data_IF_713239396509
#
_entry.id   IF_713239396509
#
_cell.length_a   1.000
_cell.length_b   1.000
_cell.length_c   1.000
_cell.angle_alpha   90.00
_cell.angle_beta   90.00
_cell.angle_gamma   90.00
#
_symmetry.space_group_name_H-M   'P 1'
#
loop_
_entity.id
_entity.type
_entity.pdbx_description
1 polymer ?
#
# COMPACT_ATOMS: atom_id res chain seq x y z
N UNK A 1 13.23 10.84 -25.08
CA UNK A 1 12.93 11.43 -23.51
C UNK A 1 13.91 10.15 -22.44
N UNK A 2 14.79 10.62 -21.46
CA UNK A 2 15.41 9.91 -20.43
C UNK A 2 14.45 9.61 -19.57
N UNK A 3 14.63 8.43 -19.38
CA UNK A 3 13.69 7.78 -18.20
C UNK A 3 14.05 8.26 -17.25
N UNK A 4 12.95 8.72 -16.05
CA UNK A 4 13.00 9.01 -14.77
C UNK A 4 13.52 8.33 -14.09
N UNK A 5 14.70 9.09 -12.86
CA UNK A 5 15.65 8.30 -12.23
C UNK A 5 15.55 8.87 -10.78
N UNK A 6 14.56 9.95 -10.61
CA UNK A 6 14.48 10.43 -9.41
C UNK A 6 13.07 10.82 -8.55
N UNK A 7 13.08 10.66 -7.13
CA UNK A 7 11.97 10.81 -6.62
C UNK A 7 10.80 11.92 -7.42
N UNK A 8 11.69 13.18 -7.39
CA UNK A 8 10.56 14.23 -8.40
C UNK A 8 10.00 13.88 -9.28
N UNK A 9 10.74 13.38 -10.25
CA UNK A 9 10.05 12.74 -11.57
C UNK A 9 9.23 11.55 -11.27
N UNK A 10 9.50 10.86 -10.39
CA UNK A 10 8.84 9.72 -10.20
C UNK A 10 7.67 10.16 -9.66
N UNK A 11 6.92 11.26 -9.30
CA UNK A 11 6.02 11.32 -8.14
C UNK A 11 5.45 12.50 -9.20
N UNK A 12 6.12 13.27 -9.96
CA UNK A 12 5.39 13.99 -10.68
C UNK A 12 4.40 13.24 -12.03
N UNK A 13 4.99 12.02 -12.30
CA UNK A 13 3.91 11.15 -13.06
C UNK A 13 3.27 10.28 -12.43
N UNK A 14 3.22 10.18 -11.21
CA UNK A 14 2.83 9.29 -10.26
C UNK A 14 1.21 9.93 -10.17
N UNK A 15 1.43 11.65 -9.50
CA UNK A 15 0.59 12.31 -8.90
C UNK A 15 -0.36 13.07 -10.19
N UNK A 16 -0.18 12.79 -11.24
CA UNK A 16 -1.37 12.77 -12.63
C UNK A 16 -2.20 11.71 -12.23
N UNK A 17 -2.29 10.56 -11.51
CA UNK A 17 -2.97 9.43 -11.95
C UNK A 17 -3.58 9.57 -10.93
N UNK A 18 -5.05 9.30 -10.72
CA UNK A 18 -5.73 9.87 -9.90
C UNK A 18 -5.91 8.68 -8.86
N UNK A 19 -5.74 8.91 -7.52
CA UNK A 19 -5.18 8.16 -6.63
C UNK A 19 -5.19 8.97 -5.22
N UNK A 20 -5.37 7.77 -3.93
CA UNK A 20 -5.70 8.54 -2.90
C UNK A 20 -3.57 8.80 -2.24
N UNK A 21 -3.04 8.36 -2.84
CA UNK A 21 -1.58 8.44 -2.44
C UNK A 21 -1.12 9.46 -2.00
N UNK A 22 0.01 9.55 -0.89
CA UNK A 22 0.39 11.21 -0.89
C UNK A 22 1.96 11.07 -1.06
N UNK A 23 2.40 12.31 -1.02
CA UNK A 23 3.72 12.78 -1.77
C UNK A 23 4.44 11.96 -0.12
N UNK A 24 4.46 12.26 0.93
CA UNK A 24 5.40 11.60 1.90
C UNK A 24 4.99 10.04 1.97
N UNK A 25 3.88 9.06 1.46
CA UNK A 25 3.67 7.38 1.20
C UNK A 25 4.43 7.25 0.36
N UNK A 26 4.22 8.00 -0.48
CA UNK A 26 4.93 7.53 -2.50
C UNK A 26 6.36 7.65 -2.13
N UNK A 27 7.14 8.68 -1.02
CA UNK A 27 8.33 8.63 -0.34
C UNK A 27 8.83 7.56 0.27
N UNK A 28 8.00 7.09 0.95
CA UNK A 28 8.04 5.66 1.43
C UNK A 28 8.39 4.37 0.95
N UNK A 29 7.32 4.18 -0.18
CA UNK A 29 7.39 3.20 -1.21
C UNK A 29 8.51 3.32 -2.05
N UNK A 30 8.73 4.58 -2.30
CA UNK A 30 9.72 4.87 -2.99
C UNK A 30 11.22 4.11 -2.76
N UNK A 31 11.61 4.61 -1.36
CA UNK A 31 12.56 4.21 -0.12
C UNK A 31 12.90 2.91 -0.07
N UNK A 32 11.63 2.22 0.08
CA UNK A 32 11.70 0.57 0.15
C UNK A 32 11.89 0.22 -0.79
N UNK A 33 11.45 0.45 -2.24
CA UNK A 33 11.77 -0.20 -3.74
C UNK A 33 13.16 0.12 -3.52
N UNK A 34 14.35 1.30 -3.32
CA UNK A 34 15.48 1.52 -3.69
C UNK A 34 16.58 0.70 -2.95
N UNK A 35 15.49 0.35 -1.49
CA UNK A 35 16.70 -1.07 -0.45
C UNK A 35 16.66 -2.31 -1.56
N UNK A 36 15.90 -2.78 -2.71
CA UNK A 36 16.21 -3.60 -3.26
C UNK A 36 17.33 -3.54 -4.23
N UNK A 37 17.33 -5.18 -4.63
CA UNK A 37 18.85 -5.31 -5.45
C UNK A 37 18.17 -5.52 -6.90
N UNK A 38 19.38 -6.25 -7.76
CA UNK A 38 19.10 -6.48 -9.29
C UNK A 38 17.74 -7.95 -9.17
N UNK A 39 16.99 -8.21 -9.55
CA UNK A 39 16.34 -9.62 -9.72
C UNK A 39 14.96 -9.41 -8.92
N UNK A 40 15.19 -8.41 -7.57
CA UNK A 40 14.40 -8.18 -6.94
C UNK A 40 12.57 -8.14 -6.90
N UNK A 41 11.59 -8.67 -6.68
CA UNK A 41 10.39 -8.64 -6.96
C UNK A 41 9.33 -7.49 -5.51
N UNK A 42 8.83 -6.68 -6.19
CA UNK A 42 7.57 -6.12 -5.72
C UNK A 42 6.60 -7.10 -5.93
N UNK A 43 5.73 -7.12 -5.04
CA UNK A 43 3.99 -7.41 -5.17
C UNK A 43 3.47 -6.05 -4.66
N UNK A 44 2.59 -5.48 -5.31
CA UNK A 44 1.57 -4.05 -5.11
C UNK A 44 0.08 -5.40 -5.35
N UNK A 45 -0.61 -5.35 -4.11
CA UNK A 45 -2.02 -5.70 -4.52
C UNK A 45 -3.06 -4.30 -4.17
N UNK A 46 -3.93 -4.41 -5.09
CA UNK A 46 -4.48 -2.94 -5.12
C UNK A 46 -3.82 -2.40 -5.72
N UNK A 47 -4.07 -1.97 -7.26
CA UNK A 47 -2.96 -1.01 -8.17
C UNK A 47 -3.79 -0.17 -8.66
N UNK A 48 -5.44 0.08 -8.98
CA UNK A 48 -6.41 0.87 -9.10
C UNK A 48 -6.10 1.75 -10.35
N UNK A 49 -5.72 2.43 -10.80
CA UNK A 49 -4.93 3.34 -11.82
C UNK A 49 -3.48 3.32 -11.87
N UNK A 50 -2.80 2.67 -11.54
CA UNK A 50 -1.15 2.48 -11.14
C UNK A 50 -0.57 3.87 -10.13
N UNK A 51 -1.00 4.85 -9.65
CA UNK A 51 -0.50 5.68 -8.96
C UNK A 51 0.74 5.15 -8.16
N UNK A 52 0.58 4.52 -7.20
CA UNK A 52 1.78 3.62 -6.57
C UNK A 52 2.20 2.74 -7.39
N UNK A 53 1.47 2.04 -8.59
CA UNK A 53 2.48 0.95 -9.30
C UNK A 53 3.66 1.84 -10.16
N UNK A 54 3.51 3.35 -10.37
CA UNK A 54 4.59 4.52 -11.05
C UNK A 54 5.35 4.47 -10.54
N UNK A 55 5.46 4.70 -9.31
CA UNK A 55 6.00 5.45 -8.16
C UNK A 55 7.09 4.44 -7.85
N UNK A 56 6.43 2.64 -7.86
CA UNK A 56 7.23 1.26 -7.49
C UNK A 56 8.01 1.30 -8.56
N UNK A 57 7.26 1.07 -10.13
CA UNK A 57 8.14 0.61 -11.38
C UNK A 57 9.04 1.56 -11.40
N UNK A 58 9.15 2.99 -11.28
CA UNK A 58 10.46 3.91 -11.54
C UNK A 58 11.31 3.59 -10.69
N UNK A 59 10.94 3.26 -9.26
CA UNK A 59 12.28 3.05 -7.91
C UNK A 59 12.76 1.58 -8.67
N UNK A 60 11.89 0.64 -8.98
CA UNK A 60 12.33 -1.19 -9.31
C UNK A 60 13.09 -0.64 -10.37
N UNK A 61 12.94 -0.37 -11.44
CA UNK A 61 13.71 0.03 -13.05
C UNK A 61 15.13 0.67 -12.38
N UNK A 62 15.44 1.52 -11.56
CA UNK A 62 16.72 1.85 -11.16
C UNK A 62 17.48 1.00 -10.77
N UNK A 63 17.18 0.14 -9.68
CA UNK A 63 17.76 -0.88 -8.84
C UNK A 63 17.89 -2.62 -9.74
N UNK A 64 17.45 -2.36 -10.72
CA UNK A 64 16.67 -3.99 -11.54
C UNK A 64 15.93 -4.58 -10.99
N UNK A 65 15.09 -3.82 -9.57
CA UNK A 65 13.80 -5.13 -9.93
C UNK A 65 12.75 -5.07 -10.91
N UNK A 66 11.49 -5.81 -10.50
CA UNK A 66 10.27 -5.76 -11.22
C UNK A 66 8.75 -5.44 -9.84
N UNK A 67 7.77 -5.41 -10.76
CA UNK A 67 6.61 -5.01 -9.83
C UNK A 67 5.72 -6.21 -10.48
N UNK A 68 5.04 -6.79 -10.22
CA UNK A 68 3.74 -7.42 -10.21
C UNK A 68 2.37 -6.57 -9.42
N UNK A 69 1.69 -5.93 -10.38
CA UNK A 69 0.44 -5.17 -9.71
C UNK A 69 -0.60 -6.44 -9.91
N UNK A 70 -1.37 -6.37 -8.61
CA UNK A 70 -2.47 -7.08 -8.78
C UNK A 70 -3.72 -6.29 -8.58
N UNK A 71 -4.86 -6.32 -9.32
CA UNK A 71 -5.87 -6.16 -9.09
C UNK A 71 -6.75 -6.53 -10.08
N UNK A 72 -7.71 -6.96 -9.35
CA UNK A 72 -9.32 -7.87 -10.19
C UNK A 72 -10.18 -6.87 -11.11
N UNK A 73 -9.83 -5.98 -10.67
CA UNK A 73 -10.49 -4.54 -12.10
C UNK A 73 -12.53 -5.01 -12.16
N UNK A 74 -13.36 -5.15 -10.93
CA UNK A 74 -13.87 -5.77 -10.61
C UNK A 74 -14.78 -4.89 -11.60
N UNK A 75 -15.99 -5.65 -12.17
CA UNK A 75 -16.85 -4.78 -12.84
C UNK A 75 -18.17 -4.35 -12.21
N UNK A 76 -18.46 -2.74 -12.62
CA UNK A 76 -19.70 -2.51 -11.63
C UNK A 76 -19.22 -2.28 -10.24
N UNK A 77 -18.23 -1.89 -10.04
CA UNK A 77 -17.85 -0.98 -8.66
C UNK A 77 -17.07 0.47 -9.00
N UNK A 78 -17.41 1.38 -8.10
CA UNK A 78 -16.96 2.59 -8.50
C UNK A 78 -15.36 3.00 -8.94
N UNK A 79 -14.65 1.92 -8.59
CA UNK A 79 -13.42 2.01 -8.99
C UNK A 79 -12.42 0.36 -9.09
N UNK A 80 -13.33 -0.34 -10.30
CA UNK A 80 -13.02 -1.19 -10.44
C UNK A 80 -13.46 -1.04 -12.82
N UNK A 81 -13.46 -2.45 -13.15
CA UNK A 81 -13.65 -2.64 -14.30
C UNK A 81 -12.79 -2.19 -15.42
N UNK A 82 -13.48 -2.77 -16.53
CA UNK A 82 -12.76 -2.02 -17.69
C UNK A 82 -12.09 -1.14 -18.47
N UNK A 83 -12.69 -0.11 -17.75
CA UNK A 83 -12.24 1.44 -17.92
C UNK A 83 -11.00 1.76 -16.59
N UNK A 84 -11.22 1.65 -15.77
CA UNK A 84 -10.19 1.68 -14.72
C UNK A 84 -8.60 0.41 -14.92
N UNK A 85 -8.63 -0.58 -15.57
CA UNK A 85 -7.56 -1.52 -16.28
C UNK A 85 -6.92 -0.20 -17.34
N UNK A 86 -7.67 -0.24 -18.17
CA UNK A 86 -7.23 0.16 -19.35
C UNK A 86 -6.73 1.80 -18.89
N UNK A 87 -7.05 2.57 -17.80
CA UNK A 87 -6.09 3.53 -17.71
C UNK A 87 -4.50 3.14 -16.98
N UNK A 88 -5.32 1.84 -16.38
CA UNK A 88 -3.62 1.78 -15.22
C UNK A 88 -2.67 1.00 -16.49
N UNK A 89 -3.05 0.13 -17.47
CA UNK A 89 -2.53 0.52 -18.61
C UNK A 89 -1.88 1.35 -19.72
N UNK A 90 -2.53 2.25 -19.63
CA UNK A 90 -2.07 3.51 -20.75
C UNK A 90 -1.32 4.32 -19.45
N UNK A 91 -1.58 4.70 -18.37
CA UNK A 91 -0.32 4.80 -17.29
C UNK A 91 1.14 4.46 -16.93
N UNK A 92 0.92 3.27 -16.89
CA UNK A 92 1.83 2.24 -17.50
C UNK A 92 3.24 2.57 -18.30
N UNK A 93 2.58 2.33 -19.39
CA UNK A 93 2.74 2.12 -20.70
C UNK A 93 3.78 4.29 -21.39
N UNK A 94 2.47 4.87 -20.38
CA UNK A 94 2.76 6.61 -20.27
C UNK A 94 4.12 6.36 -19.66
N UNK A 95 3.92 6.13 -18.58
CA UNK A 95 5.64 5.80 -17.61
C UNK A 95 6.61 4.90 -18.01
N UNK A 96 6.61 4.24 -18.99
CA UNK A 96 7.54 3.59 -20.15
C UNK A 96 7.77 2.31 -19.47
N UNK A 97 7.26 1.97 -18.28
CA UNK A 97 7.40 0.77 -17.13
C UNK A 97 6.74 -0.93 -17.69
N UNK A 98 6.28 -0.94 -19.17
CA UNK A 98 5.99 -2.03 -19.42
C UNK A 98 6.48 -2.90 -19.39
N UNK A 99 7.88 -2.66 -19.40
CA UNK A 99 9.14 -4.14 -19.57
C UNK A 99 9.63 -4.28 -18.13
N UNK A 100 8.93 -3.35 -17.03
CA UNK A 100 9.62 -3.71 -15.69
C UNK A 100 7.73 -4.28 -14.53
N UNK A 101 6.70 -3.46 -15.01
CA UNK A 101 5.61 -4.06 -14.46
C UNK A 101 4.58 -5.23 -14.90
N UNK A 102 4.73 -5.80 -14.33
CA UNK A 102 3.58 -7.42 -15.16
C UNK A 102 2.20 -7.13 -14.23
N UNK A 103 0.99 -7.14 -15.12
CA UNK A 103 -0.17 -6.96 -14.58
C UNK A 103 -0.89 -8.60 -14.40
N UNK A 104 -1.35 -8.80 -13.15
CA UNK A 104 -1.98 -9.87 -13.12
C UNK A 104 -3.80 -9.19 -12.84
N UNK A 105 -4.50 -9.36 -13.61
CA UNK A 105 -6.05 -8.91 -13.42
C UNK A 105 -6.85 -10.21 -12.62
N UNK A 106 -6.10 -10.30 -11.46
CA UNK A 106 -6.92 -11.60 -10.53
C UNK A 106 -7.38 -11.14 -9.54
N UNK A 107 -7.78 -11.73 -9.08
CA UNK A 107 -8.08 -11.91 -7.10
C UNK A 107 -6.89 -12.07 -6.30
N UNK A 108 -6.53 -11.40 -5.76
CA UNK A 108 -5.54 -11.73 -4.75
C UNK A 108 -5.33 -13.03 -3.87
N UNK A 109 -6.36 -13.29 -3.29
CA UNK A 109 -6.98 -14.39 -3.07
C UNK A 109 -6.80 -15.93 -3.54
N UNK A 110 -7.29 -15.26 -4.89
CA UNK A 110 -6.95 -16.68 -6.05
C UNK A 110 -5.74 -16.80 -6.17
N UNK A 111 -5.14 -15.51 -6.92
CA UNK A 111 -3.51 -15.70 -7.29
C UNK A 111 -2.80 -16.21 -6.19
N UNK A 112 -2.98 -16.04 -5.01
CA UNK A 112 -1.94 -16.42 -4.07
C UNK A 112 -1.99 -17.64 -3.79
N UNK A 113 -3.01 -18.49 -4.26
CA UNK A 113 -3.06 -20.12 -4.16
C UNK A 113 -2.06 -20.90 -5.19
N UNK A 114 -1.67 -19.97 -6.18
CA UNK A 114 -1.20 -20.40 -7.29
C UNK A 114 0.15 -19.75 -7.03
N UNK A 115 0.81 -18.95 -6.60
CA UNK A 115 1.54 -18.46 -6.50
C UNK A 115 2.69 -19.20 -6.00
N UNK A 116 3.73 -19.14 -6.47
CA UNK A 116 5.32 -19.79 -6.11
C UNK A 116 6.61 -18.85 -6.48
N UNK A 117 6.48 -17.88 -6.98
CA UNK A 117 7.61 -16.89 -6.90
C UNK A 117 7.76 -16.14 -5.68
N UNK A 118 9.27 -15.64 -5.72
CA UNK A 118 9.95 -15.28 -3.97
C UNK A 118 9.63 -13.52 -4.37
N UNK A 119 8.93 -12.92 -3.24
CA UNK A 119 8.87 -11.78 -2.69
C UNK A 119 9.66 -11.10 -2.25
N UNK A 120 9.89 -10.33 -2.72
CA UNK A 120 11.45 -8.99 -1.52
C UNK A 120 10.42 -7.85 -1.22
N UNK A 121 9.43 -7.40 -1.52
CA UNK A 121 8.89 -6.13 -1.40
C UNK A 121 7.41 -6.68 -1.21
N UNK A 122 6.65 -6.25 -0.44
CA UNK A 122 5.01 -7.15 -0.54
C UNK A 122 4.34 -5.12 0.08
N UNK A 123 3.79 -5.02 -0.60
CA UNK A 123 2.62 -3.71 -0.36
C UNK A 123 1.16 -4.01 -1.17
N UNK A 124 0.40 -3.79 0.19
CA UNK A 124 -1.49 -4.20 0.12
C UNK A 124 -1.98 -2.50 0.48
N UNK A 125 -2.68 -2.27 -0.67
CA UNK A 125 -3.42 -1.22 -0.95
C UNK A 125 -5.02 -2.00 -1.36
N UNK A 126 -5.04 -3.30 -0.65
CA UNK A 126 -6.44 -3.43 -1.56
C UNK A 126 -7.79 -3.08 -1.02
N UNK A 127 -8.34 -4.08 -1.01
CA UNK A 127 -10.29 -4.07 0.09
C UNK A 127 -9.78 -3.58 1.92
N UNK A 128 -10.14 -2.27 2.34
CA UNK A 128 -10.20 -2.73 3.33
C UNK A 128 -11.03 -2.80 4.61
N UNK A 129 -11.47 -3.78 4.33
CA UNK A 129 -11.62 -5.07 5.73
C UNK A 129 -11.13 -5.77 5.94
N UNK A 130 -11.41 -6.35 7.28
CA UNK A 130 -10.35 -7.45 8.14
C UNK A 130 -10.49 -8.61 7.40
N UNK A 131 -11.49 -9.09 6.59
CA UNK A 131 -10.89 -10.35 6.23
C UNK A 131 -10.18 -10.37 4.91
N UNK A 132 -10.49 -9.32 3.61
CA UNK A 132 -9.42 -9.60 2.82
C UNK A 132 -8.10 -9.11 3.36
N UNK A 133 -7.71 -7.73 4.26
CA UNK A 133 -6.60 -7.45 4.68
C UNK A 133 -5.65 -8.70 5.31
N UNK A 134 -6.67 -9.50 5.82
CA UNK A 134 -5.80 -10.77 6.84
C UNK A 134 -5.65 -11.64 5.42
N UNK A 135 -6.38 -11.72 4.44
CA UNK A 135 -5.52 -12.91 4.09
C UNK A 135 -5.17 -12.31 2.84
N UNK A 136 -4.52 -11.05 2.51
CA UNK A 136 -3.90 -10.14 1.85
C UNK A 136 -1.82 -10.09 2.63
N UNK A 137 -2.42 -10.50 3.91
CA UNK A 137 -0.83 -10.66 4.98
C UNK A 137 -0.61 -11.97 4.50
N UNK A 138 -1.25 -13.25 4.03
CA UNK A 138 -0.58 -14.60 3.58
C UNK A 138 0.70 -14.43 2.59
N UNK A 139 0.57 -13.16 1.68
CA UNK A 139 1.20 -13.19 0.86
C UNK A 139 2.73 -13.25 1.26
N UNK A 140 2.87 -13.33 2.75
CA UNK A 140 4.51 -12.69 3.38
C UNK A 140 4.29 -14.21 3.55
N UNK A 141 3.96 -15.36 3.09
CA UNK A 141 4.64 -16.70 3.41
C UNK A 141 5.58 -17.01 2.67
N UNK A 142 5.71 -16.35 0.64
CA UNK A 142 6.65 -16.01 0.07
C UNK A 142 7.32 -15.20 0.26
N UNK A 143 7.77 -14.03 1.10
CA UNK A 143 8.66 -13.09 1.54
C UNK A 143 9.39 -13.74 1.86
N UNK A 144 10.69 -12.83 1.13
CA UNK A 144 11.63 -12.99 2.18
C UNK A 144 11.79 -13.02 3.21
N UNK A 145 12.93 -13.25 4.49
CA UNK A 145 12.90 -13.37 6.11
C UNK A 145 14.23 -12.27 5.53
N UNK A 146 13.50 -11.23 6.67
CA UNK A 146 12.91 -9.58 6.75
C UNK A 146 12.73 -8.71 5.60
N UNK A 147 12.21 -9.69 5.10
CA UNK A 147 11.43 -8.65 3.80
C UNK A 147 10.01 -7.70 4.36
N UNK A 148 10.08 -6.53 4.10
CA UNK A 148 9.32 -5.51 4.42
C UNK A 148 7.74 -5.61 3.81
N UNK A 149 6.90 -5.22 4.41
CA UNK A 149 5.71 -5.13 4.24
C UNK A 149 4.96 -3.96 3.92
N UNK A 150 4.19 -3.34 3.42
CA UNK A 150 3.75 -1.71 3.42
C UNK A 150 2.02 -1.71 3.00
N UNK A 151 1.92 -1.14 4.04
CA UNK A 151 0.33 -1.63 4.50
C UNK A 151 -0.57 -0.15 4.35
N UNK A 152 -1.61 0.42 3.19
CA UNK A 152 -1.96 1.36 2.85
C UNK A 152 -3.00 0.93 3.89
N UNK A 153 -3.55 2.74 4.32
CA UNK A 153 -4.91 2.76 5.60
C UNK A 153 -4.58 2.11 6.88
N UNK A 154 -3.37 1.88 6.80
CA UNK A 154 -2.87 1.58 8.65
C UNK A 154 -3.31 2.43 9.58
N UNK A 155 -3.74 2.05 10.62
CA UNK A 155 -4.83 3.31 11.79
C UNK A 155 -5.06 4.09 11.32
N UNK A 156 -5.85 3.88 10.08
CA UNK A 156 -6.91 4.36 9.60
C UNK A 156 -8.67 4.19 9.18
N UNK A 157 -8.19 2.99 8.84
CA UNK A 157 -9.36 1.77 8.30
C UNK A 157 -9.64 1.36 9.46
N UNK A 158 -10.57 1.08 10.19
CA UNK A 158 -11.03 0.17 11.47
C UNK A 158 -10.81 -1.56 10.79
N UNK A 159 -11.38 -1.61 9.71
CA UNK A 159 -10.78 -3.45 9.06
C UNK A 159 -9.46 -3.70 9.31
N UNK A 160 -8.30 -2.59 8.59
CA UNK A 160 -6.95 -2.82 8.46
C UNK A 160 -6.45 -2.88 9.70
N UNK A 161 -6.82 -2.08 10.65
CA UNK A 161 -6.49 -1.82 12.10
C UNK A 161 -6.41 -3.50 12.46
N UNK A 162 -8.07 -3.35 13.24
CA UNK A 162 -8.45 -4.76 13.60
C UNK A 162 -7.52 -6.04 13.05
N UNK A 163 -7.10 -6.23 12.01
CA UNK A 163 -6.00 -6.88 11.19
C UNK A 163 -4.79 -6.59 11.33
N UNK A 164 -4.23 -5.76 12.29
CA UNK A 164 -3.13 -5.23 12.53
C UNK A 164 -2.81 -5.62 14.33
N UNK A 165 -3.89 -5.39 14.69
CA UNK A 165 -4.14 -5.59 15.91
C UNK A 165 -3.90 -7.24 16.23
N UNK A 166 -5.14 -8.21 15.33
CA UNK A 166 -4.49 -9.68 15.24
C UNK A 166 -3.60 -10.18 14.85
N UNK A 167 -2.63 -9.46 13.52
CA UNK A 167 -1.98 -10.31 13.16
C UNK A 167 -0.53 -10.14 13.46
N UNK A 168 -0.04 -8.76 14.09
CA UNK A 168 0.91 -7.80 14.23
C UNK A 168 0.98 -7.81 16.02
N UNK A 169 0.11 -7.12 16.45
CA UNK A 169 0.12 -6.96 18.05
C UNK A 169 0.13 -7.94 18.66
N UNK A 170 -0.72 -8.99 18.58
CA UNK A 170 -1.14 -10.66 19.08
C UNK A 170 -0.70 -11.43 18.44
N UNK A 171 0.03 -11.60 17.01
CA UNK A 171 0.89 -12.18 16.08
C UNK A 171 1.95 -12.31 16.65
N UNK A 172 3.09 -13.19 16.18
CA UNK A 172 4.25 -13.56 16.41
C UNK A 172 5.51 -13.77 14.98
N UNK A 173 4.58 -12.84 13.79
CA UNK A 173 5.61 -13.05 12.76
C UNK A 173 6.11 -11.45 11.99
N UNK A 174 5.65 -10.61 12.60
CA UNK A 174 5.63 -9.19 11.69
C UNK A 174 6.51 -7.88 12.80
N UNK A 175 7.06 -7.46 12.91
CA UNK A 175 7.07 -6.41 13.41
C UNK A 175 6.92 -4.72 12.55
N UNK A 176 5.84 -4.16 13.53
CA UNK A 176 5.77 -2.46 12.94
C UNK A 176 7.05 -1.68 13.32
N UNK A 177 7.84 -1.15 12.22
CA UNK A 177 8.71 0.08 11.82
C UNK A 177 8.26 1.18 11.79
N UNK A 178 7.66 2.42 11.18
CA UNK A 178 7.19 3.00 11.47
C UNK A 178 5.93 3.21 9.84
N UNK A 179 5.38 4.28 10.35
CA UNK A 179 4.93 4.96 9.30
C UNK A 179 4.89 6.43 8.63
N UNK A 180 4.17 6.88 7.37
CA UNK A 180 3.84 7.90 6.84
C UNK A 180 2.34 8.36 6.15
N UNK A 181 1.76 8.92 7.42
CA UNK A 181 0.40 9.37 7.14
C UNK A 181 -0.05 7.99 7.39
N UNK A 182 -1.38 7.27 6.43
CA UNK A 182 -1.81 6.04 6.98
C UNK A 182 -0.88 4.76 6.27
N UNK A 183 0.04 5.18 5.94
CA UNK A 183 0.95 3.78 5.41
C UNK A 183 1.50 3.17 6.34
N UNK A 184 1.93 2.41 6.89
CA UNK A 184 2.62 1.92 7.86
C UNK A 184 3.18 0.81 7.14
N UNK A 185 4.65 0.51 7.28
CA UNK A 185 5.97 -1.03 7.34
C UNK A 185 5.52 -0.88 8.46
N UNK A 186 5.80 -2.53 7.68
CA UNK A 186 6.40 -3.40 9.10
C UNK A 186 7.45 -4.74 8.21
N UNK A 187 7.58 -5.34 8.88
CA UNK A 187 9.28 -6.72 8.71
C UNK A 187 8.68 -7.72 9.11
N UNK A 188 8.98 -8.98 8.46
CA UNK A 188 8.53 -10.20 8.16
C UNK A 188 9.71 -10.49 9.70
N UNK A 189 9.41 -10.67 10.70
CA UNK A 189 10.45 -10.86 11.68
C UNK A 189 9.74 -11.25 13.36
N UNK A 190 10.47 -12.15 14.21
CA UNK A 190 9.66 -12.37 15.05
C UNK A 190 9.42 -11.00 15.88
N UNK A 191 8.12 -10.33 16.82
CA UNK A 191 8.42 -8.95 17.60
C UNK A 191 8.84 -9.79 18.97
N UNK A 192 9.32 -8.97 19.56
CA UNK A 192 9.48 -8.49 20.84
C UNK A 192 8.64 -7.52 21.88
N UNK A 193 8.44 -7.17 22.75
CA UNK A 193 7.53 -6.80 23.97
C UNK A 193 7.90 -5.02 23.24
N UNK A 194 9.31 -4.77 23.36
CA UNK A 194 9.06 -3.05 22.35
C UNK A 194 8.48 -2.94 21.27
N UNK A 195 8.60 -3.70 20.21
CA UNK A 195 7.31 -3.59 18.98
C UNK A 195 6.46 -3.78 18.86
N UNK A 196 5.95 -4.43 20.23
CA UNK A 196 4.17 -4.45 20.53
C UNK A 196 3.55 -3.08 20.98
N UNK A 197 4.56 -2.49 22.27
CA UNK A 197 4.23 -0.84 22.27
C UNK A 197 4.46 -0.49 21.84
N UNK A 198 5.12 -0.17 20.25
CA UNK A 198 5.56 0.38 18.90
C UNK A 198 3.74 0.58 18.76
N UNK A 199 2.80 -0.50 18.09
CA UNK A 199 1.84 -0.68 17.63
C UNK A 199 0.88 -0.01 18.83
N UNK A 200 0.64 0.14 19.87
CA UNK A 200 0.23 0.24 20.75
C UNK A 200 -0.01 2.08 20.93
N UNK A 201 1.26 2.46 20.97
CA UNK A 201 1.55 3.89 20.33
C UNK A 201 0.68 4.65 19.31
N UNK A 202 0.26 3.73 18.39
CA UNK A 202 -0.41 4.40 17.57
C UNK A 202 -1.86 4.03 17.76
N UNK A 203 -2.71 3.40 18.72
CA UNK A 203 -3.85 3.38 19.30
C UNK A 203 -4.94 5.01 19.44
N UNK A 204 -3.83 6.13 19.73
CA UNK A 204 -4.56 7.04 19.87
C UNK A 204 -4.62 7.72 18.33
N UNK A 205 -3.71 7.89 17.71
CA UNK A 205 -4.01 8.50 16.66
C UNK A 205 -5.10 7.33 15.67
N UNK A 206 -5.21 6.20 15.90
CA UNK A 206 -6.14 5.58 15.25
C UNK A 206 -7.56 5.90 15.84
N UNK A 207 -7.78 6.17 17.12
CA UNK A 207 -9.27 6.56 17.54
C UNK A 207 -9.84 8.14 17.24
N UNK A 208 -8.55 8.67 17.45
CA UNK A 208 -8.61 10.32 16.75
C UNK A 208 -9.16 9.96 15.20
N UNK A 209 -8.52 9.31 14.16
CA UNK A 209 -9.00 8.96 12.97
C UNK A 209 -10.64 8.89 12.35
N UNK A 210 -10.83 7.45 13.90
CA UNK A 210 -12.37 7.43 13.99
C UNK A 210 -13.55 8.05 14.03
N UNK A 211 -12.52 8.60 15.22
CA UNK A 211 -13.74 9.78 15.80
C UNK A 211 -14.21 11.12 14.78
N UNK A 212 -12.85 11.40 13.79
CA UNK A 212 -12.91 11.97 12.91
C UNK A 212 -13.89 12.18 11.89
N UNK A 213 -13.85 10.37 11.19
CA UNK A 213 -14.61 9.74 10.51
C UNK A 213 -15.80 9.57 11.30
N UNK A 214 -16.52 9.79 12.12
CA UNK A 214 -18.00 10.08 12.84
C UNK A 214 -18.27 11.58 12.56
N UNK A 215 -17.34 12.19 13.25
CA UNK A 215 -17.89 13.71 12.81
C UNK A 215 -17.95 14.14 11.85
N UNK A 216 -17.22 13.78 10.50
CA UNK A 216 -17.84 14.07 9.11
C UNK A 216 -18.64 13.50 8.36
N UNK A 217 -18.87 12.54 8.80
CA UNK A 217 -20.44 11.21 8.96
C UNK A 217 -21.66 11.86 9.28
N UNK A 218 -21.34 12.81 10.63
CA UNK A 218 -21.88 13.54 11.32
C UNK A 218 -22.67 15.06 10.51
N UNK A 219 -21.49 15.35 9.48
CA UNK A 219 -21.47 16.72 8.84
C UNK A 219 -20.89 17.66 9.60
N UNK A 220 -20.42 17.46 11.20
CA UNK A 220 -19.66 18.31 12.05
C UNK A 220 -18.60 18.87 11.16
N UNK A 221 -17.75 19.45 10.14
CA UNK A 221 -16.58 19.73 9.96
C UNK A 221 -15.68 20.60 10.69
N UNK A 222 -16.76 21.94 11.28
CA UNK A 222 -16.05 22.77 12.37
C UNK A 222 -15.63 21.90 13.21
N UNK A 223 -15.95 21.23 14.00
CA UNK A 223 -15.66 20.17 15.10
C UNK A 223 -14.51 19.48 14.48
N UNK A 224 -14.04 18.81 13.36
CA UNK A 224 -13.64 17.93 12.81
C UNK A 224 -11.84 18.55 12.72
N UNK A 225 -12.00 20.23 12.40
CA UNK A 225 -10.97 20.67 12.55
C UNK A 225 -10.32 20.92 13.45
N UNK A 226 -10.64 21.15 15.03
CA UNK A 226 -10.19 21.44 16.13
C UNK A 226 -9.03 19.73 16.12
N UNK A 227 -9.64 18.95 15.66
CA UNK A 227 -8.74 17.76 15.74
C UNK A 227 -8.29 17.61 14.75
N UNK A 228 -7.58 18.71 13.96
CA UNK A 228 -6.92 18.86 13.22
C UNK A 228 -6.80 17.89 11.42
N UNK A 229 -7.87 18.26 11.63
CA UNK A 229 -8.56 17.94 9.91
C UNK A 229 -9.24 18.48 9.10
N UNK A 230 -8.70 18.98 8.46
CA UNK A 230 -9.12 20.19 7.05
C UNK A 230 -9.88 19.62 5.96
N UNK A 231 -8.97 18.56 5.44
CA UNK A 231 -9.57 17.82 4.52
C UNK A 231 -10.82 17.54 4.05
N UNK A 232 -11.67 17.23 2.44
CA UNK A 232 -13.15 17.17 2.74
C UNK A 232 -12.77 15.69 2.62
N UNK A 233 -12.45 14.28 2.73
CA UNK A 233 -12.25 13.24 3.01
C UNK A 233 -11.50 12.66 3.90
N UNK A 234 -11.70 11.00 4.29
CA UNK A 234 -11.27 10.96 5.75
C UNK A 234 -9.94 10.98 5.75
N UNK A 235 -9.69 10.74 7.18
CA UNK A 235 -7.85 10.92 7.18
C UNK A 235 -6.96 9.73 6.71
N UNK A 236 -6.20 10.04 6.24
CA UNK A 236 -5.16 9.22 5.74
C UNK A 236 -3.68 9.33 6.06
#
# INVERSE_FOLDING_TARGET
MTSPTTFEQAWELGDQVPGWLTVDQATMLWRAALRLGPGARIVEIGSHQGRSTTVLGIAARSVGATVVAVDPFVEGKLFGGTPTRARFEKNVARAGLTDVVRLEASYSTRLRLEWDERIDLLYIDGKHDYWTYTDDMLWSENLVPDGEILVHDAFSSIGVTCGIIAKVLCGNRYVYVDRAGSLARFRLTQPGWADRRRVLAEMPWFLRNVWIKVLLRLRLRPVARLFGHDGPYDPY
#
